data_IF_649724458037
#
_entry.id   IF_649724458037
#
_cell.length_a   1.000
_cell.length_b   1.000
_cell.length_c   1.000
_cell.angle_alpha   90.00
_cell.angle_beta   90.00
_cell.angle_gamma   90.00
#
_symmetry.space_group_name_H-M   'P 1'
#
loop_
_entity.id
_entity.type
_entity.pdbx_description
1 polymer ?
#
# COMPACT_ATOMS: atom_id res chain seq x y z
N UNK A 1 -26.13 61.03 -82.92
CA UNK A 1 -26.58 61.69 -81.51
C UNK A 1 -26.55 60.49 -80.79
N UNK A 2 -25.83 61.45 -79.57
CA UNK A 2 -25.71 60.84 -78.11
C UNK A 2 -27.09 60.07 -77.75
N UNK A 3 -27.26 59.17 -77.33
CA UNK A 3 -28.49 58.62 -76.28
C UNK A 3 -28.36 59.11 -74.94
N UNK A 4 -29.52 59.92 -75.02
CA UNK A 4 -29.99 60.38 -73.69
C UNK A 4 -30.46 59.29 -72.81
N UNK A 5 -29.65 59.28 -71.84
CA UNK A 5 -30.15 58.17 -70.83
C UNK A 5 -31.40 58.66 -69.80
N UNK A 6 -32.41 57.75 -69.51
CA UNK A 6 -33.70 58.79 -68.77
C UNK A 6 -33.09 59.27 -67.41
N UNK A 7 -33.36 60.14 -66.74
CA UNK A 7 -32.86 60.83 -65.27
C UNK A 7 -34.06 59.88 -64.67
N UNK A 8 -33.88 58.73 -64.06
CA UNK A 8 -34.37 58.39 -62.85
C UNK A 8 -34.52 59.17 -61.58
N UNK A 9 -35.48 59.37 -60.93
CA UNK A 9 -35.51 59.94 -59.51
C UNK A 9 -34.43 59.24 -58.95
N UNK A 10 -33.84 60.19 -58.04
CA UNK A 10 -32.52 59.62 -56.77
C UNK A 10 -33.24 58.85 -55.75
N UNK A 11 -34.87 59.52 -55.54
CA UNK A 11 -35.93 58.31 -54.48
C UNK A 11 -36.00 57.04 -54.98
N UNK A 12 -36.25 57.17 -55.95
CA UNK A 12 -36.51 55.70 -57.30
C UNK A 12 -35.12 54.77 -56.54
N UNK A 13 -33.97 54.88 -57.18
CA UNK A 13 -33.08 54.46 -57.12
C UNK A 13 -32.92 53.90 -55.78
N UNK A 14 -32.99 54.68 -54.05
CA UNK A 14 -32.88 54.78 -52.77
C UNK A 14 -33.55 53.61 -52.61
N UNK A 15 -34.99 53.80 -52.71
CA UNK A 15 -36.19 53.09 -52.68
C UNK A 15 -35.45 51.43 -53.16
N UNK A 16 -35.06 51.33 -54.59
CA UNK A 16 -35.08 49.95 -54.95
C UNK A 16 -33.45 49.42 -54.30
N UNK A 17 -32.45 50.67 -53.94
CA UNK A 17 -31.45 49.43 -53.61
C UNK A 17 -31.51 49.15 -52.08
N UNK A 18 -32.61 49.94 -51.27
CA UNK A 18 -33.34 49.65 -49.44
C UNK A 18 -33.94 48.08 -49.56
N UNK A 19 -35.00 48.05 -51.22
CA UNK A 19 -35.75 47.07 -51.21
C UNK A 19 -34.97 45.15 -51.28
N UNK A 20 -34.17 45.65 -52.18
CA UNK A 20 -32.80 44.44 -52.91
C UNK A 20 -32.21 44.47 -51.26
N UNK A 21 -32.11 44.94 -50.50
CA UNK A 21 -30.63 44.85 -49.69
C UNK A 21 -31.66 44.52 -48.32
N UNK A 22 -33.15 44.39 -48.02
CA UNK A 22 -34.32 44.01 -47.47
C UNK A 22 -34.68 42.39 -47.96
N UNK A 23 -34.87 42.56 -49.24
CA UNK A 23 -34.77 40.83 -49.67
C UNK A 23 -33.68 40.14 -49.59
N UNK A 24 -32.30 40.52 -49.58
CA UNK A 24 -31.24 39.96 -49.32
C UNK A 24 -31.15 39.11 -47.98
N UNK A 25 -31.44 40.33 -47.28
CA UNK A 25 -31.15 39.44 -45.47
C UNK A 25 -32.19 39.02 -45.16
N UNK A 26 -33.44 38.88 -45.63
CA UNK A 26 -34.43 38.02 -45.47
C UNK A 26 -34.33 36.52 -45.78
N UNK A 27 -33.90 36.33 -47.37
CA UNK A 27 -33.26 35.35 -47.94
C UNK A 27 -31.93 34.82 -47.08
N UNK A 28 -31.05 35.69 -46.35
CA UNK A 28 -29.67 35.15 -45.33
C UNK A 28 -30.41 34.55 -44.53
N UNK A 29 -31.34 35.11 -43.73
CA UNK A 29 -32.33 34.46 -42.56
C UNK A 29 -32.93 33.37 -42.87
N UNK A 30 -33.66 33.09 -43.79
CA UNK A 30 -34.08 31.97 -44.06
C UNK A 30 -33.55 31.05 -44.66
N UNK A 31 -31.85 30.97 -45.09
CA UNK A 31 -31.13 29.62 -45.28
C UNK A 31 -30.89 29.25 -43.86
N UNK A 32 -30.46 30.56 -42.88
CA UNK A 32 -29.83 30.14 -41.60
C UNK A 32 -30.68 29.27 -40.58
N UNK A 33 -32.32 29.34 -40.91
CA UNK A 33 -33.09 29.11 -40.23
C UNK A 33 -33.66 27.88 -40.44
N UNK A 34 -33.27 27.80 -41.73
CA UNK A 34 -33.14 25.97 -42.48
C UNK A 34 -32.01 25.04 -42.26
N UNK A 35 -31.27 25.97 -41.95
CA UNK A 35 -30.00 25.32 -41.30
C UNK A 35 -29.91 24.98 -40.27
N UNK A 36 -30.65 26.01 -38.98
CA UNK A 36 -30.80 25.29 -37.70
C UNK A 36 -31.74 24.38 -37.91
N UNK A 37 -33.03 24.39 -38.46
CA UNK A 37 -33.82 22.89 -38.43
C UNK A 37 -33.29 21.86 -38.92
N UNK A 38 -32.35 22.02 -40.06
CA UNK A 38 -31.36 20.54 -40.72
C UNK A 38 -30.65 19.75 -39.29
N UNK A 39 -30.27 21.09 -38.71
CA UNK A 39 -29.36 20.68 -37.40
C UNK A 39 -30.17 19.81 -36.48
N UNK A 40 -31.67 19.44 -36.31
CA UNK A 40 -32.11 18.65 -35.16
C UNK A 40 -31.16 17.39 -34.97
N UNK A 41 -30.73 17.51 -33.83
CA UNK A 41 -29.52 16.06 -33.45
C UNK A 41 -30.38 15.03 -33.67
N UNK A 42 -29.79 14.20 -34.99
CA UNK A 42 -30.61 12.58 -35.20
C UNK A 42 -30.29 11.99 -33.63
N UNK A 43 -30.96 11.63 -33.11
CA UNK A 43 -31.19 10.29 -31.92
C UNK A 43 -30.00 9.48 -32.25
N UNK A 44 -29.04 9.75 -31.49
CA UNK A 44 -27.85 8.78 -32.24
C UNK A 44 -28.19 7.16 -31.75
N UNK A 45 -28.56 6.15 -32.36
CA UNK A 45 -29.44 5.36 -31.82
C UNK A 45 -28.11 4.51 -31.49
N UNK A 46 -27.76 4.30 -30.21
CA UNK A 46 -27.13 2.60 -29.89
C UNK A 46 -27.60 1.89 -30.18
N UNK A 47 -26.87 0.73 -30.60
CA UNK A 47 -27.68 -0.75 -30.93
C UNK A 47 -27.89 -1.16 -29.51
N UNK A 48 -28.56 -2.21 -29.15
CA UNK A 48 -28.25 -3.33 -28.03
C UNK A 48 -27.18 -3.69 -27.37
N UNK A 49 -26.49 -4.54 -28.80
CA UNK A 49 -25.05 -4.65 -29.19
C UNK A 49 -24.22 -3.91 -28.10
N UNK A 50 -24.35 -2.55 -28.05
CA UNK A 50 -22.92 -1.81 -27.83
C UNK A 50 -23.07 -2.07 -26.12
N UNK A 51 -24.61 -1.60 -25.61
CA UNK A 51 -24.50 -1.82 -24.24
C UNK A 51 -24.24 -2.90 -23.73
N UNK A 52 -24.43 -4.10 -24.91
CA UNK A 52 -23.93 -5.51 -24.29
C UNK A 52 -22.60 -5.87 -24.09
N UNK A 53 -21.86 -5.62 -24.97
CA UNK A 53 -20.45 -5.21 -25.16
C UNK A 53 -19.78 -4.36 -24.05
N UNK A 54 -20.08 -3.34 -24.01
CA UNK A 54 -19.53 -2.20 -23.38
C UNK A 54 -19.83 -3.02 -21.42
N UNK A 55 -20.82 -3.66 -21.32
CA UNK A 55 -21.20 -4.36 -19.64
C UNK A 55 -19.83 -5.20 -19.76
N UNK A 56 -19.92 -6.03 -20.53
CA UNK A 56 -18.75 -7.33 -20.88
C UNK A 56 -17.21 -6.77 -20.85
N UNK A 57 -17.10 -5.69 -21.35
CA UNK A 57 -15.35 -5.20 -21.22
C UNK A 57 -15.17 -4.43 -19.97
N UNK A 58 -16.44 -4.04 -19.20
CA UNK A 58 -16.61 -3.11 -17.92
C UNK A 58 -15.96 -4.62 -17.39
N UNK A 59 -16.94 -5.37 -17.34
CA UNK A 59 -16.56 -6.83 -16.24
C UNK A 59 -15.04 -7.42 -16.34
N UNK A 60 -14.34 -7.53 -17.39
CA UNK A 60 -13.21 -7.72 -17.53
C UNK A 60 -12.13 -6.85 -16.80
N UNK A 61 -12.33 -5.96 -17.22
CA UNK A 61 -11.79 -4.61 -16.99
C UNK A 61 -11.63 -4.83 -15.25
N UNK A 62 -12.63 -4.54 -14.75
CA UNK A 62 -12.55 -4.86 -13.08
C UNK A 62 -12.29 -6.07 -12.65
N UNK A 63 -12.34 -7.23 -13.03
CA UNK A 63 -11.92 -8.45 -13.16
C UNK A 63 -10.27 -8.44 -13.00
N UNK A 64 -9.78 -7.70 -14.29
CA UNK A 64 -8.70 -7.18 -14.74
C UNK A 64 -7.50 -6.06 -13.43
N UNK A 65 -8.62 -4.99 -13.09
CA UNK A 65 -8.20 -4.53 -12.29
C UNK A 65 -7.54 -5.28 -10.66
N UNK A 66 -8.84 -5.84 -10.62
CA UNK A 66 -8.90 -7.21 -9.17
C UNK A 66 -7.79 -7.41 -8.55
N UNK A 67 -7.29 -8.32 -9.81
CA UNK A 67 -6.39 -9.13 -10.16
C UNK A 67 -4.82 -8.46 -9.89
N UNK A 68 -4.55 -7.25 -10.58
CA UNK A 68 -3.91 -6.33 -10.52
C UNK A 68 -3.42 -5.66 -9.07
N UNK A 69 -4.43 -5.26 -8.67
CA UNK A 69 -4.41 -4.52 -7.01
C UNK A 69 -4.30 -6.32 -5.92
N UNK A 70 -5.07 -7.35 -6.56
CA UNK A 70 -4.48 -9.01 -5.94
C UNK A 70 -2.81 -8.94 -6.06
N UNK A 71 -2.03 -8.67 -7.27
CA UNK A 71 -1.03 -9.17 -7.60
C UNK A 71 -0.12 -8.31 -6.73
N UNK A 72 0.80 -8.92 -6.12
CA UNK A 72 1.99 -8.69 -5.14
C UNK A 72 2.75 -7.35 -6.31
N UNK A 73 2.60 -6.06 -6.00
CA UNK A 73 3.28 -5.17 -6.51
C UNK A 73 5.21 -5.94 -6.56
N UNK A 74 5.42 -5.57 -7.51
CA UNK A 74 6.92 -5.65 -7.25
C UNK A 74 7.47 -4.55 -5.73
N UNK A 75 7.56 -4.75 -4.71
CA UNK A 75 7.97 -3.79 -3.41
C UNK A 75 9.02 -2.93 -4.33
N UNK A 76 9.24 -1.94 -4.29
CA UNK A 76 10.36 -1.67 -5.08
C UNK A 76 11.63 -1.32 -3.95
N UNK A 77 12.68 -1.85 -4.33
CA UNK A 77 13.91 -2.02 -3.71
C UNK A 77 14.20 -1.71 -2.59
N UNK A 78 13.29 -2.11 -0.83
CA UNK A 78 14.11 -1.16 0.00
C UNK A 78 15.91 -0.78 0.10
N UNK A 79 15.98 0.52 0.19
CA UNK A 79 17.10 0.87 0.61
C UNK A 79 18.03 -0.15 1.30
N UNK A 80 18.86 -1.27 1.50
CA UNK A 80 18.67 -2.35 2.35
C UNK A 80 19.24 -2.59 3.54
N UNK A 81 18.36 -2.44 3.89
CA UNK A 81 18.07 -2.39 5.62
C UNK A 81 18.20 -3.52 5.88
N UNK A 82 19.55 -4.39 6.77
CA UNK A 82 19.97 -5.66 7.06
C UNK A 82 18.81 -6.44 8.15
N UNK A 83 18.54 -5.60 8.52
CA UNK A 83 17.01 -6.32 9.79
C UNK A 83 15.74 -6.08 9.84
N UNK A 84 15.25 -6.97 9.61
CA UNK A 84 13.97 -7.17 9.69
C UNK A 84 13.47 -7.61 11.21
N UNK A 85 11.85 -6.61 11.68
CA UNK A 85 11.36 -7.03 12.86
C UNK A 85 10.16 -8.12 12.16
N UNK A 86 10.00 -9.08 12.95
CA UNK A 86 9.05 -10.42 12.58
C UNK A 86 7.89 -10.93 13.49
N UNK A 87 6.65 -10.31 13.09
CA UNK A 87 5.66 -10.38 13.99
C UNK A 87 4.66 -11.88 13.86
N UNK A 88 4.30 -12.50 14.08
CA UNK A 88 3.16 -13.43 14.00
C UNK A 88 1.50 -13.05 14.53
N UNK A 89 1.00 -12.81 13.31
CA UNK A 89 -0.30 -11.69 13.66
C UNK A 89 -1.55 -12.99 13.38
N UNK A 90 -1.84 -13.98 12.69
CA UNK A 90 -2.21 -14.74 12.92
C UNK A 90 -2.29 -16.20 12.68
N UNK A 91 -3.66 -16.38 13.31
CA UNK A 91 -3.33 -18.35 13.92
C UNK A 91 -3.27 -19.36 12.98
N UNK A 92 -2.23 -20.65 12.92
CA UNK A 92 -2.07 -21.62 12.43
C UNK A 92 -2.88 -22.71 12.73
N UNK A 93 -4.17 -22.82 11.63
CA UNK A 93 -4.73 -23.93 11.74
C UNK A 93 -4.46 -24.48 10.36
N UNK A 94 -4.58 -26.04 10.58
CA UNK A 94 -4.62 -26.99 9.21
C UNK A 94 -3.19 -26.27 8.33
N UNK A 95 -1.99 -25.97 8.67
CA UNK A 95 -0.74 -25.62 7.83
C UNK A 95 -0.22 -26.47 7.18
N UNK A 96 0.68 -26.35 6.20
CA UNK A 96 1.12 -27.57 5.38
C UNK A 96 2.66 -27.74 6.70
N UNK A 97 3.39 -28.75 6.78
CA UNK A 97 4.30 -28.97 7.35
C UNK A 97 5.53 -28.10 7.25
N UNK A 98 5.83 -27.93 6.19
CA UNK A 98 6.83 -27.01 5.06
C UNK A 98 6.60 -25.57 6.34
N UNK A 99 5.57 -25.05 6.12
CA UNK A 99 4.87 -23.29 6.65
C UNK A 99 5.12 -23.49 8.54
N UNK A 100 4.90 -24.56 8.76
CA UNK A 100 4.77 -24.74 10.78
C UNK A 100 6.65 -24.99 10.69
N UNK A 101 7.50 -25.78 10.12
CA UNK A 101 8.57 -25.84 10.34
C UNK A 101 9.54 -24.43 10.01
N UNK A 102 9.33 -23.99 8.95
CA UNK A 102 10.05 -22.54 8.92
C UNK A 102 9.47 -21.42 9.86
N UNK A 103 7.52 -21.78 10.27
CA UNK A 103 7.93 -20.72 11.77
C UNK A 103 8.78 -21.40 13.37
N UNK A 104 8.60 -22.22 13.25
CA UNK A 104 9.68 -22.94 14.36
C UNK A 104 11.15 -22.49 14.08
N UNK A 105 11.36 -22.75 13.15
CA UNK A 105 12.90 -22.62 12.71
C UNK A 105 12.93 -20.12 13.28
N UNK A 106 12.09 -20.23 13.13
CA UNK A 106 11.59 -18.57 13.27
C UNK A 106 11.46 -17.70 14.90
N UNK A 107 11.03 -19.16 15.32
CA UNK A 107 10.76 -19.45 16.96
C UNK A 107 9.31 -18.56 17.17
N UNK A 108 8.56 -18.59 16.32
CA UNK A 108 7.34 -17.90 16.08
C UNK A 108 5.90 -18.76 16.51
N UNK A 109 6.10 -19.32 18.02
CA UNK A 109 5.60 -20.47 18.19
C UNK A 109 4.20 -19.99 18.89
N UNK A 110 3.64 -19.07 19.19
CA UNK A 110 2.64 -18.07 19.90
C UNK A 110 1.87 -17.28 18.99
N UNK A 111 0.71 -16.54 18.85
CA UNK A 111 0.30 -15.37 18.24
C UNK A 111 1.08 -14.32 18.95
N UNK A 112 1.39 -13.48 18.21
CA UNK A 112 2.03 -11.62 19.07
C UNK A 112 3.28 -12.22 19.71
N UNK A 113 3.95 -13.14 19.32
CA UNK A 113 5.77 -13.15 19.16
C UNK A 113 6.02 -11.93 17.87
N UNK A 114 7.08 -11.76 18.78
CA UNK A 114 8.36 -10.72 18.00
C UNK A 114 9.23 -11.42 18.18
N UNK A 115 10.32 -11.39 16.48
CA UNK A 115 11.62 -12.21 16.05
C UNK A 115 12.27 -10.91 15.51
N UNK A 116 13.89 -10.49 15.92
CA UNK A 116 14.64 -9.62 14.62
C UNK A 116 15.47 -10.97 14.03
N UNK A 117 15.20 -10.33 12.65
CA UNK A 117 15.57 -11.25 11.93
C UNK A 117 16.77 -10.50 10.80
N UNK A 118 18.09 -11.29 10.15
CA UNK A 118 18.85 -10.87 9.71
C UNK A 118 18.52 -10.86 8.62
N UNK A 119 18.59 -9.80 7.38
CA UNK A 119 18.10 -10.17 5.71
C UNK A 119 19.23 -10.58 5.15
N UNK A 120 18.83 -11.98 4.81
CA UNK A 120 19.81 -12.68 3.69
C UNK A 120 19.13 -13.40 2.57
N UNK A 121 19.37 -13.37 1.51
CA UNK A 121 18.84 -14.29 0.78
C UNK A 121 17.71 -15.35 1.19
N UNK A 122 18.33 -16.22 2.07
CA UNK A 122 17.38 -17.55 2.47
C UNK A 122 16.43 -17.02 3.62
N UNK A 123 16.47 -16.23 4.47
CA UNK A 123 15.67 -15.80 5.39
C UNK A 123 14.47 -15.19 4.67
N UNK A 124 14.63 -14.25 3.46
CA UNK A 124 13.70 -13.65 2.56
C UNK A 124 13.15 -14.95 2.00
N UNK A 125 13.61 -15.61 1.42
CA UNK A 125 13.08 -17.09 1.16
C UNK A 125 12.19 -17.70 2.07
N UNK A 126 12.23 -17.85 3.94
CA UNK A 126 11.84 -18.25 4.64
C UNK A 126 10.28 -17.31 4.52
N UNK A 127 10.74 -16.26 4.84
CA UNK A 127 9.63 -14.72 4.99
C UNK A 127 8.44 -15.18 3.79
N UNK A 128 8.98 -15.19 2.97
CA UNK A 128 7.78 -15.30 1.78
C UNK A 128 6.69 -16.42 1.58
N UNK A 129 7.33 -17.71 2.54
CA UNK A 129 6.70 -18.89 2.81
C UNK A 129 5.99 -18.46 4.25
N UNK A 130 5.90 -17.37 4.77
CA UNK A 130 5.43 -17.87 6.03
C UNK A 130 4.60 -16.13 5.90
N UNK A 131 4.65 -15.63 4.98
CA UNK A 131 4.29 -14.64 4.58
C UNK A 131 2.64 -14.15 5.05
N UNK A 132 1.54 -14.87 4.51
CA UNK A 132 0.33 -15.06 5.19
C UNK A 132 -0.17 -15.38 6.77
N UNK A 133 0.84 -15.54 7.56
CA UNK A 133 0.19 -15.42 8.96
C UNK A 133 1.40 -14.68 9.48
N UNK A 134 2.24 -13.91 9.34
CA UNK A 134 3.07 -13.29 9.50
C UNK A 134 2.91 -11.48 8.66
N UNK A 135 2.91 -10.16 9.69
CA UNK A 135 3.62 -9.44 9.31
C UNK A 135 5.26 -9.11 9.56
N UNK A 136 5.59 -8.51 8.79
CA UNK A 136 7.44 -8.01 9.16
C UNK A 136 7.70 -6.81 8.38
N UNK A 137 8.87 -6.20 8.54
CA UNK A 137 8.96 -4.86 7.66
C UNK A 137 10.79 -4.43 8.95
N UNK A 138 10.69 -3.05 8.44
CA UNK A 138 12.09 -2.52 9.02
C UNK A 138 11.76 -1.25 10.47
N UNK A 139 12.26 -2.33 10.98
CA UNK A 139 11.80 -1.81 12.11
C UNK A 139 13.06 -0.64 12.83
N UNK A 140 12.55 0.97 13.70
CA UNK A 140 13.10 1.91 14.03
C UNK A 140 14.02 1.60 14.95
N UNK A 141 15.23 2.59 14.92
CA UNK A 141 16.14 2.57 16.67
C UNK A 141 14.88 2.65 17.65
N UNK A 142 14.09 3.66 17.66
CA UNK A 142 13.46 3.88 18.81
C UNK A 142 12.96 2.72 19.49
N UNK A 143 12.01 2.19 18.37
CA UNK A 143 11.21 0.55 18.47
C UNK A 143 11.64 -0.71 18.83
N UNK A 144 13.11 -0.63 18.24
CA UNK A 144 14.17 -1.67 18.96
C UNK A 144 14.58 -1.54 20.42
N UNK A 145 14.53 -0.14 20.71
CA UNK A 145 15.21 0.52 22.01
C UNK A 145 14.06 -0.54 22.96
N UNK A 146 13.01 0.22 22.71
CA UNK A 146 11.07 0.12 23.29
C UNK A 146 10.99 -1.29 23.33
N UNK A 147 11.78 -2.23 22.73
CA UNK A 147 11.02 -3.64 22.69
C UNK A 147 12.03 -4.19 23.26
N UNK A 148 13.13 -4.07 23.71
CA UNK A 148 14.56 -4.52 23.95
C UNK A 148 14.15 -4.05 26.00
N UNK A 149 13.75 -2.73 26.21
CA UNK A 149 13.60 -2.35 27.56
C UNK A 149 12.56 -2.41 27.78
N UNK A 150 11.07 -3.00 27.33
CA UNK A 150 10.09 -3.45 28.17
C UNK A 150 9.65 -4.25 27.94
N UNK A 151 10.06 -5.24 26.98
CA UNK A 151 9.75 -6.81 26.37
C UNK A 151 10.86 -7.79 26.35
N UNK A 152 12.22 -7.38 26.77
CA UNK A 152 13.93 -8.21 26.76
C UNK A 152 13.49 -9.17 27.40
N UNK A 153 13.87 -10.39 27.40
CA UNK A 153 14.32 -11.46 27.97
C UNK A 153 15.16 -12.14 27.49
N UNK A 154 16.31 -12.62 28.22
CA UNK A 154 16.78 -13.55 28.22
C UNK A 154 16.57 -14.62 28.23
N UNK A 155 17.55 -15.50 27.57
CA UNK A 155 17.32 -17.11 27.56
C UNK A 155 18.23 -17.86 28.36
N UNK A 156 18.43 -18.09 29.73
CA UNK A 156 19.51 -18.61 30.55
C UNK A 156 18.44 -20.02 31.38
N UNK A 157 19.86 -20.68 31.31
CA UNK A 157 19.89 -22.24 31.36
C UNK A 157 18.37 -22.83 31.07
N UNK A 158 17.94 -22.11 29.61
CA UNK A 158 16.16 -22.66 29.02
C UNK A 158 15.17 -21.58 30.32
N UNK A 159 15.40 -21.02 30.76
CA UNK A 159 14.50 -20.04 31.04
C UNK A 159 14.24 -18.76 31.28
N UNK A 160 13.14 -18.11 31.04
CA UNK A 160 13.33 -16.47 30.84
C UNK A 160 13.92 -15.70 32.22
N UNK A 161 14.36 -14.58 31.95
CA UNK A 161 14.95 -13.99 32.76
C UNK A 161 14.82 -12.48 32.11
N UNK A 162 14.04 -11.99 32.92
CA UNK A 162 14.32 -9.99 32.65
C UNK A 162 15.92 -9.65 32.83
N UNK A 163 16.04 -8.64 31.77
CA UNK A 163 17.41 -8.35 31.29
C UNK A 163 17.23 -6.64 32.15
N UNK A 164 17.87 -7.19 33.64
CA UNK A 164 17.74 -6.29 34.21
C UNK A 164 18.93 -5.30 35.11
N UNK A 165 19.98 -6.78 34.43
CA UNK A 165 21.00 -5.76 34.91
C UNK A 165 22.20 -5.85 34.25
N UNK A 166 23.27 -5.42 33.99
CA UNK A 166 24.05 -5.21 32.97
C UNK A 166 25.24 -6.49 33.24
N UNK A 167 25.28 -7.00 34.70
CA UNK A 167 25.80 -7.68 34.96
C UNK A 167 25.52 -9.36 33.87
N UNK A 168 24.67 -9.60 33.85
CA UNK A 168 23.59 -10.54 33.45
C UNK A 168 24.31 -10.72 31.69
N UNK A 169 23.96 -9.35 31.12
CA UNK A 169 24.52 -9.37 29.66
C UNK A 169 25.91 -9.75 29.35
N UNK A 170 26.95 -8.73 30.28
CA UNK A 170 28.57 -9.14 30.73
C UNK A 170 28.70 -10.46 30.64
N UNK A 171 28.31 -11.30 31.69
CA UNK A 171 28.47 -12.78 31.76
C UNK A 171 28.13 -13.40 30.70
N UNK A 172 27.26 -13.31 29.76
CA UNK A 172 26.62 -14.44 29.00
C UNK A 172 27.79 -13.89 27.54
N UNK A 173 27.80 -11.97 27.22
CA UNK A 173 28.13 -11.91 25.98
C UNK A 173 29.30 -11.23 26.56
N UNK A 174 30.17 -10.81 27.03
CA UNK A 174 31.10 -10.09 27.65
C UNK A 174 32.32 -10.69 26.38
N UNK A 175 32.29 -12.22 26.40
CA UNK A 175 33.39 -12.39 25.05
C UNK A 175 33.24 -12.16 23.31
N UNK A 176 31.97 -11.27 23.60
CA UNK A 176 31.56 -10.85 22.33
C UNK A 176 32.03 -9.41 21.71
N UNK A 177 32.11 -8.83 23.13
CA UNK A 177 32.44 -7.14 23.49
C UNK A 177 31.20 -6.45 23.66
N UNK A 178 30.04 -7.62 24.47
CA UNK A 178 28.64 -6.60 24.59
C UNK A 178 28.65 -6.40 25.93
N UNK A 179 28.48 -5.59 26.67
CA UNK A 179 28.70 -5.33 28.15
C UNK A 179 27.47 -5.18 28.76
N UNK A 180 26.65 -3.80 27.98
CA UNK A 180 25.39 -3.13 28.78
C UNK A 180 24.35 -3.43 27.87
N UNK A 181 23.43 -3.01 27.89
CA UNK A 181 21.93 -3.14 27.28
C UNK A 181 22.11 -2.05 26.04
N UNK A 182 22.84 -0.74 25.95
CA UNK A 182 22.84 -0.05 24.56
C UNK A 182 24.13 -0.63 23.73
N UNK A 183 25.13 -1.40 24.23
CA UNK A 183 25.58 -2.03 23.09
C UNK A 183 24.63 -3.60 22.35
N UNK A 184 23.85 -4.19 23.07
CA UNK A 184 23.14 -4.70 22.58
C UNK A 184 22.02 -4.31 21.46
N UNK A 185 21.75 -3.26 22.05
CA UNK A 185 20.84 -2.68 21.21
C UNK A 185 21.50 -1.94 20.03
N UNK A 186 22.68 -1.60 19.75
CA UNK A 186 23.39 -1.29 18.83
C UNK A 186 23.51 -2.47 17.61
N UNK A 187 24.15 -3.75 18.50
CA UNK A 187 24.91 -4.68 18.01
C UNK A 187 23.24 -5.57 16.92
N UNK A 188 21.99 -5.53 17.29
CA UNK A 188 20.65 -5.76 17.11
C UNK A 188 20.47 -5.06 15.71
N UNK A 189 20.30 -3.72 16.02
CA UNK A 189 20.16 -2.60 14.81
C UNK A 189 21.42 -2.59 13.30
N UNK A 190 22.51 -2.50 14.16
CA UNK A 190 23.41 -2.67 13.06
C UNK A 190 23.85 -3.60 12.29
N UNK A 191 23.39 -5.00 12.59
CA UNK A 191 23.18 -6.39 12.68
C UNK A 191 24.93 -6.94 12.38
N UNK A 192 25.28 -6.62 13.72
CA UNK A 192 26.76 -6.90 13.33
C UNK A 192 26.94 -8.14 13.18
N UNK A 193 28.44 -8.56 14.03
CA UNK A 193 29.33 -10.13 13.76
C UNK A 193 28.21 -10.62 14.87
N UNK A 194 28.06 -10.68 15.72
CA UNK A 194 27.71 -11.16 16.54
C UNK A 194 26.20 -11.80 16.72
N UNK A 195 25.12 -10.78 15.99
CA UNK A 195 23.64 -10.68 15.56
C UNK A 195 23.10 -11.97 15.94
N UNK A 196 23.79 -12.99 15.65
CA UNK A 196 22.81 -14.66 15.86
C UNK A 196 23.94 -15.41 17.24
N UNK A 197 24.52 -14.79 17.70
CA UNK A 197 24.58 -14.88 19.64
C UNK A 197 23.82 -14.07 20.18
N UNK A 198 23.16 -13.30 19.79
CA UNK A 198 22.48 -11.64 20.63
C UNK A 198 21.57 -12.46 20.37
N UNK A 199 20.74 -12.63 19.22
CA UNK A 199 18.89 -13.44 18.43
C UNK A 199 18.82 -14.50 19.31
N UNK A 200 19.57 -15.37 19.58
CA UNK A 200 19.91 -16.94 20.59
C UNK A 200 19.88 -16.36 21.78
N UNK A 201 20.56 -15.72 22.40
CA UNK A 201 20.29 -15.43 23.96
C UNK A 201 18.77 -14.66 24.47
N UNK A 202 18.72 -13.93 23.45
CA UNK A 202 17.06 -12.94 23.50
C UNK A 202 16.36 -13.96 23.21
N UNK A 203 14.95 -14.01 24.33
CA UNK A 203 13.74 -14.89 23.96
C UNK A 203 12.47 -13.74 23.19
N UNK A 204 12.02 -15.10 22.26
CA UNK A 204 10.91 -14.31 21.17
C UNK A 204 10.19 -13.04 22.17
N UNK A 205 10.32 -11.72 21.76
CA UNK A 205 9.04 -11.05 22.42
C UNK A 205 7.55 -11.18 22.46
N UNK A 206 7.13 -11.37 23.77
CA UNK A 206 5.77 -11.57 23.75
C UNK A 206 5.37 -10.24 23.70
N UNK A 207 4.52 -9.82 22.54
CA UNK A 207 3.63 -8.85 22.66
C UNK A 207 2.14 -8.85 23.02
N UNK A 208 1.65 -7.41 23.05
CA UNK A 208 0.35 -7.68 23.97
C UNK A 208 -0.37 -6.96 23.49
N UNK A 209 -1.87 -7.29 23.27
CA UNK A 209 -3.00 -6.58 22.85
C UNK A 209 -3.97 -5.81 23.49
N UNK A 210 -3.84 -4.54 23.39
CA UNK A 210 -4.40 -3.75 24.36
C UNK A 210 -5.74 -4.05 24.86
N UNK A 211 -6.65 -4.33 25.58
CA UNK A 211 -7.20 -4.65 26.98
C UNK A 211 -8.41 -4.30 25.82
N UNK A 212 -8.66 -2.85 25.50
CA UNK A 212 -10.35 -3.01 24.84
C UNK A 212 -10.18 -3.36 23.33
N UNK A 213 -8.95 -3.10 22.50
CA UNK A 213 -9.38 -4.06 21.66
C UNK A 213 -9.59 -5.69 21.53
N UNK A 214 -8.78 -6.07 22.32
CA UNK A 214 -9.23 -7.65 22.45
C UNK A 214 -10.59 -7.63 22.57
N UNK A 215 -11.46 -7.16 23.42
CA UNK A 215 -13.31 -7.12 23.35
C UNK A 215 -13.63 -7.51 21.60
N UNK A 216 -12.94 -6.48 21.29
CA UNK A 216 -13.50 -6.29 19.52
C UNK A 216 -12.57 -7.15 18.68
N UNK A 217 -12.42 -8.60 18.66
CA UNK A 217 -11.55 -9.28 17.81
C UNK A 217 -11.61 -8.47 16.29
N UNK A 218 -12.53 -8.95 15.93
CA UNK A 218 -12.83 -8.47 14.27
C UNK A 218 -12.03 -7.33 14.04
N UNK A 219 -12.41 -6.22 14.67
CA UNK A 219 -12.28 -4.63 14.60
C UNK A 219 -10.39 -4.55 14.82
N UNK A 220 -9.68 -5.06 15.67
CA UNK A 220 -8.49 -5.38 15.36
C UNK A 220 -7.83 -5.79 15.02
N UNK A 221 -8.20 -6.99 14.30
CA UNK A 221 -7.71 -7.44 13.18
C UNK A 221 -7.93 -6.78 11.33
N UNK A 222 -8.93 -6.16 11.84
CA UNK A 222 -8.84 -4.88 10.81
C UNK A 222 -8.09 -3.70 10.58
N UNK A 223 -7.74 -3.47 11.81
CA UNK A 223 -6.79 -2.05 12.43
C UNK A 223 -5.78 -2.94 12.11
N UNK A 224 -4.82 -3.80 12.82
CA UNK A 224 -3.87 -4.49 12.69
C UNK A 224 -3.51 -4.61 11.26
N UNK A 225 -4.40 -4.72 10.24
CA UNK A 225 -3.82 -4.78 8.53
C UNK A 225 -3.26 -6.21 8.01
N UNK A 226 -3.00 -6.52 6.81
CA UNK A 226 -3.03 -7.45 6.37
C UNK A 226 -1.91 -7.69 6.55
N UNK A 227 -1.74 -9.24 7.03
CA UNK A 227 -0.08 -10.17 6.68
C UNK A 227 0.52 -9.66 5.48
N UNK A 228 1.93 -9.85 5.74
CA UNK A 228 3.22 -9.90 4.70
C UNK A 228 3.87 -8.44 5.30
N UNK A 229 5.12 -8.27 3.92
CA UNK A 229 5.95 -7.35 4.18
C UNK A 229 5.05 -5.77 4.24
N UNK A 230 5.47 -4.97 5.27
CA UNK A 230 5.09 -3.63 5.69
C UNK A 230 6.27 -2.25 5.23
N UNK A 231 7.41 -2.79 5.07
CA UNK A 231 8.65 -1.87 5.15
C UNK A 231 8.48 -1.10 6.67
N UNK A 232 8.43 0.13 6.53
CA UNK A 232 8.42 1.25 8.15
C UNK A 232 7.24 1.22 8.84
N UNK A 233 6.57 0.39 7.94
CA UNK A 233 4.59 0.89 8.87
C UNK A 233 4.91 -0.49 9.71
N UNK A 234 5.66 -1.42 9.71
CA UNK A 234 5.86 -2.21 10.81
C UNK A 234 5.84 -1.50 12.47
N UNK A 235 6.49 -0.11 12.71
CA UNK A 235 6.91 0.35 13.43
C UNK A 235 5.76 0.97 14.13
N UNK A 236 4.60 1.39 13.16
CA UNK A 236 3.10 1.38 14.00
C UNK A 236 2.52 0.44 14.82
N UNK A 237 2.78 -0.58 13.72
CA UNK A 237 2.26 -2.24 14.65
C UNK A 237 2.98 -2.54 15.71
N UNK A 238 4.00 -2.40 15.99
CA UNK A 238 4.91 -2.65 17.31
C UNK A 238 4.76 -1.71 18.30
N UNK A 239 4.09 -0.25 18.23
CA UNK A 239 3.99 0.63 18.73
C UNK A 239 1.92 0.17 19.33
N UNK A 240 1.47 -0.11 18.68
CA UNK A 240 -0.10 -0.49 18.93
C UNK A 240 0.30 -2.28 19.96
N UNK A 241 1.04 -2.67 19.92
CA UNK A 241 1.30 -4.05 20.43
C UNK A 241 2.32 -3.90 21.69
N UNK A 242 3.06 -3.29 22.00
CA UNK A 242 4.21 -3.00 22.71
C UNK A 242 4.16 -2.52 24.16
#
# INVERSE_FOLDING_TARGET
PRRRIPLVPENLLKKRKAYLAIKATQAKQALLNKRKQQKGKQIQFRRLETFVRDSWRKRRDDTRLRRMEQRPGQAAAPQESKLAFVVRIVDIKGVTKRVKRVMELLRLRKNYTGIFVKLSPLSLKMLRIVEPYVAWGQPNLKSVRELILKRGQAKIKKKRVPLTDNMLIEEHLGGCGIICLEDLIHEIYSTGKYFKRVTSFLWPFHLSVARHASRNRVGFLKEMGKPGYRGDAINQLIRQLN
#
